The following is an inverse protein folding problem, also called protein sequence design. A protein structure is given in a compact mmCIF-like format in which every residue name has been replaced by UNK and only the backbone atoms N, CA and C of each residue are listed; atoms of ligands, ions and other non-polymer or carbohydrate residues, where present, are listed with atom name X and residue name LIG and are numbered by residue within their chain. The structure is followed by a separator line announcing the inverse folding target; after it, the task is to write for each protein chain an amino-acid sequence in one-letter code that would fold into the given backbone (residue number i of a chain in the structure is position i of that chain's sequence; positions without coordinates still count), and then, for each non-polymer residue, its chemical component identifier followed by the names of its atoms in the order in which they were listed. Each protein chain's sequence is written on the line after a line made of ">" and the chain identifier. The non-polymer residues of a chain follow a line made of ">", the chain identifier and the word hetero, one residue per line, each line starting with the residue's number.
data_IF_629805720260
#
_entry.id   IF_629805720260
#
_cell.length_a   1.000
_cell.length_b   1.000
_cell.length_c   1.000
_cell.angle_alpha   90.00
_cell.angle_beta   90.00
_cell.angle_gamma   90.00
#
_symmetry.space_group_name_H-M   'P 1'
#
loop_
_entity.id
_entity.type
_entity.pdbx_description
1 polymer ?
#
# COMPACT_ATOMS: atom_id res chain seq x y z
N UNK A 1 -32.33 -1.47 -27.93
CA UNK A 1 -31.03 -2.06 -27.98
C UNK A 1 -29.87 -1.01 -28.43
N UNK A 2 -28.98 -0.92 -27.75
CA UNK A 2 -28.31 0.16 -28.24
C UNK A 2 -27.27 -0.23 -29.46
N UNK A 3 -27.30 0.47 -30.38
CA UNK A 3 -26.93 0.58 -31.52
C UNK A 3 -25.64 0.14 -31.52
N UNK A 4 -24.98 -0.50 -33.05
CA UNK A 4 -23.76 -1.45 -32.83
C UNK A 4 -22.33 -0.27 -32.56
N UNK A 5 -23.38 0.98 -33.21
CA UNK A 5 -22.00 1.98 -32.81
C UNK A 5 -21.83 2.33 -31.39
N UNK A 6 -22.45 2.40 -30.61
CA UNK A 6 -22.67 2.80 -29.20
C UNK A 6 -21.91 1.62 -28.36
N UNK A 7 -21.69 0.32 -28.87
CA UNK A 7 -21.08 -1.02 -28.48
C UNK A 7 -19.76 -0.73 -29.17
N UNK A 8 -19.38 -0.47 -29.74
CA UNK A 8 -18.23 -0.42 -30.66
C UNK A 8 -17.44 1.01 -29.60
N UNK A 9 -17.71 2.23 -29.68
CA UNK A 9 -17.61 3.23 -28.81
C UNK A 9 -17.26 2.55 -27.10
N UNK A 10 -17.83 1.88 -26.42
CA UNK A 10 -17.65 1.37 -25.44
C UNK A 10 -16.67 0.94 -25.15
N UNK A 11 -16.77 -0.22 -26.33
CA UNK A 11 -15.60 -1.55 -26.33
C UNK A 11 -14.11 -0.37 -27.08
N UNK A 12 -14.75 0.62 -27.49
CA UNK A 12 -13.04 1.04 -27.99
C UNK A 12 -13.09 2.25 -26.49
N UNK A 13 -13.29 3.01 -25.62
CA UNK A 13 -12.59 3.24 -24.66
C UNK A 13 -12.88 2.26 -23.90
N UNK A 14 -13.25 1.34 -23.49
CA UNK A 14 -12.31 0.08 -22.44
C UNK A 14 -11.45 -0.87 -22.71
N UNK A 15 -11.43 -0.74 -24.58
CA UNK A 15 -9.93 -1.20 -24.98
C UNK A 15 -8.73 0.30 -24.77
N UNK A 16 -9.31 1.15 -25.04
CA UNK A 16 -7.81 2.02 -24.58
C UNK A 16 -7.27 2.61 -23.30
N UNK A 17 -8.38 2.23 -22.30
CA UNK A 17 -8.32 2.03 -20.66
C UNK A 17 -7.41 0.91 -20.42
N UNK A 18 -7.79 -0.23 -21.15
CA UNK A 18 -7.11 -1.58 -21.14
C UNK A 18 -5.78 -1.61 -21.66
N UNK A 19 -5.50 -0.83 -22.84
CA UNK A 19 -3.92 -0.29 -23.64
C UNK A 19 -3.36 0.77 -22.54
N UNK A 20 -3.86 1.58 -21.95
CA UNK A 20 -3.10 2.92 -21.45
C UNK A 20 -2.71 1.29 -20.21
N UNK A 21 -3.51 1.09 -19.47
CA UNK A 21 -3.31 0.14 -18.65
C UNK A 21 -2.15 -1.12 -18.80
N UNK A 22 -2.24 -1.75 -20.28
CA UNK A 22 -1.14 -2.30 -20.52
C UNK A 22 0.15 -1.88 -20.93
N UNK A 23 0.36 -0.25 -21.18
CA UNK A 23 1.16 0.41 -21.33
C UNK A 23 1.74 0.92 -20.87
N UNK A 24 1.36 1.21 -19.02
CA UNK A 24 1.50 1.70 -18.25
C UNK A 24 3.04 0.46 -17.73
N UNK A 25 4.31 0.65 -18.18
CA UNK A 25 4.84 0.11 -17.76
C UNK A 25 5.11 0.00 -16.12
N UNK A 26 5.53 -0.99 -15.33
CA UNK A 26 6.13 -0.04 -14.14
C UNK A 26 7.12 0.45 -13.81
N UNK A 27 7.09 1.88 -14.42
CA UNK A 27 7.97 2.83 -14.89
C UNK A 27 8.18 3.70 -13.64
N UNK A 28 9.32 3.29 -12.56
CA UNK A 28 10.38 4.15 -12.09
C UNK A 28 9.85 5.03 -11.10
N UNK A 29 8.79 4.57 -10.03
CA UNK A 29 7.90 5.71 -9.45
C UNK A 29 8.01 5.05 -8.03
N UNK A 30 8.25 4.19 -8.38
CA UNK A 30 8.49 3.32 -6.75
C UNK A 30 9.81 3.55 -6.19
N UNK A 31 10.25 4.59 -5.25
CA UNK A 31 11.26 5.09 -4.10
C UNK A 31 11.06 4.05 -2.93
N UNK A 32 10.10 3.16 -2.57
CA UNK A 32 10.37 1.85 -1.73
C UNK A 32 8.84 0.87 -2.56
N UNK A 33 9.56 -0.09 -2.88
CA UNK A 33 8.81 -1.45 -2.41
C UNK A 33 8.18 -1.85 -1.27
N UNK A 34 7.17 -1.28 -1.41
CA UNK A 34 6.23 -2.01 -0.12
C UNK A 34 5.20 -2.45 -1.25
N UNK A 35 5.27 -4.09 -0.70
CA UNK A 35 3.93 -5.03 -1.21
C UNK A 35 2.84 -4.54 -0.94
N UNK A 36 1.54 -4.33 -1.66
CA UNK A 36 0.07 -4.13 -1.44
C UNK A 36 -0.20 -4.92 -0.56
N UNK A 37 0.41 -6.58 -0.39
CA UNK A 37 -0.36 -7.01 0.79
C UNK A 37 0.83 -9.22 0.80
N UNK A 38 1.22 -9.18 1.54
CA UNK A 38 1.41 -10.49 1.96
C UNK A 38 1.02 -11.78 2.47
N UNK A 39 1.22 -13.02 2.32
CA UNK A 39 0.27 -13.96 2.85
C UNK A 39 1.52 -14.69 4.19
N UNK A 40 2.65 -13.87 4.62
CA UNK A 40 3.39 -14.39 5.37
C UNK A 40 3.66 -13.02 6.64
N UNK A 41 3.31 -13.07 8.16
CA UNK A 41 3.41 -11.85 9.15
C UNK A 41 4.84 -12.55 9.60
N UNK A 42 5.81 -11.17 9.32
CA UNK A 42 6.62 -11.04 10.28
C UNK A 42 6.61 -10.34 11.53
N UNK A 43 6.80 -10.60 12.90
CA UNK A 43 6.92 -10.09 13.73
C UNK A 43 7.98 -10.03 14.88
N UNK A 44 8.70 -8.77 15.03
CA UNK A 44 9.83 -8.57 15.76
C UNK A 44 9.66 -8.93 17.53
N UNK A 45 9.81 -10.35 18.30
CA UNK A 45 9.79 -10.67 19.30
C UNK A 45 10.64 -9.96 20.46
N UNK A 46 11.62 -9.30 20.37
CA UNK A 46 12.64 -8.51 21.24
C UNK A 46 13.81 -8.53 20.92
N UNK A 47 14.62 -7.44 21.58
CA UNK A 47 16.06 -7.10 21.53
C UNK A 47 16.73 -8.14 22.29
N UNK A 48 18.10 -8.24 22.19
CA UNK A 48 18.54 -9.25 23.39
C UNK A 48 19.89 -9.41 23.47
N UNK A 49 20.48 -9.47 24.31
CA UNK A 49 20.07 -8.94 25.33
C UNK A 49 19.13 -7.31 25.13
N UNK A 50 18.63 -6.93 26.41
CA UNK A 50 17.52 -5.86 26.22
C UNK A 50 18.95 -4.31 26.25
N UNK A 51 18.13 -3.42 25.69
CA UNK A 51 19.08 -2.55 25.24
C UNK A 51 17.87 -0.73 26.01
N UNK A 52 17.82 -0.42 26.69
CA UNK A 52 17.38 0.85 26.95
C UNK A 52 17.27 1.75 26.35
N UNK A 53 16.39 2.39 25.19
CA UNK A 53 16.49 3.14 23.97
C UNK A 53 16.54 2.50 23.01
N UNK A 54 16.93 1.46 22.70
CA UNK A 54 17.27 0.40 21.47
C UNK A 54 15.75 -0.06 21.18
N UNK A 55 15.07 0.10 20.15
CA UNK A 55 13.83 -0.69 19.35
C UNK A 55 14.05 -1.14 17.77
N UNK A 56 13.23 -2.56 17.80
CA UNK A 56 13.43 -2.48 16.92
C UNK A 56 11.52 -3.26 16.46
N UNK A 57 11.22 -3.07 15.02
CA UNK A 57 9.84 -3.01 14.60
C UNK A 57 9.87 -4.05 13.67
N UNK A 58 9.17 -4.79 12.59
CA UNK A 58 8.26 -4.66 11.47
C UNK A 58 7.23 -3.56 10.92
N UNK A 59 7.82 -2.97 9.89
CA UNK A 59 7.10 -1.86 9.46
C UNK A 59 6.57 -2.11 7.36
N UNK A 60 5.55 -1.49 6.94
CA UNK A 60 4.91 -1.53 5.20
C UNK A 60 4.79 -2.67 5.56
N UNK A 61 3.71 -3.77 6.09
CA UNK A 61 2.89 -5.23 5.89
C UNK A 61 4.11 -6.18 6.19
N UNK A 62 5.57 -5.99 6.67
CA UNK A 62 6.47 -6.75 6.70
C UNK A 62 7.96 -6.50 5.63
N UNK A 63 7.76 -5.43 4.68
CA UNK A 63 8.44 -4.77 3.93
C UNK A 63 9.72 -4.87 4.79
N UNK A 64 9.76 -3.80 5.39
CA UNK A 64 10.48 -3.03 6.28
C UNK A 64 11.38 -3.89 7.55
N UNK A 65 12.26 -3.84 8.17
CA UNK A 65 12.53 -3.65 9.43
C UNK A 65 13.24 -2.14 9.79
N UNK A 66 12.49 -1.69 10.72
CA UNK A 66 12.44 -0.20 11.52
C UNK A 66 13.69 -0.43 12.62
N UNK A 67 14.69 0.17 12.85
CA UNK A 67 15.67 0.33 14.56
C UNK A 67 15.74 1.84 14.53
N UNK A 68 15.39 1.83 15.58
CA UNK A 68 15.18 3.36 16.55
C UNK A 68 16.43 3.13 17.28
N UNK A 69 17.76 3.83 17.60
CA UNK A 69 18.40 3.90 18.43
C UNK A 69 18.38 5.65 19.08
N UNK A 70 18.29 5.57 20.32
CA UNK A 70 18.20 6.55 21.34
C UNK A 70 18.94 5.84 22.58
N UNK A 71 20.09 4.86 22.59
CA UNK A 71 21.21 4.97 23.40
C UNK A 71 22.49 6.03 23.58
N UNK A 72 22.27 6.86 22.85
CA UNK A 72 23.76 7.93 22.83
C UNK A 72 24.37 7.46 22.42
N UNK A 73 24.85 6.00 21.90
CA UNK A 73 26.05 5.31 21.07
C UNK A 73 25.90 5.16 20.00
N UNK A 74 26.71 4.50 18.83
CA UNK A 74 26.25 3.87 17.60
C UNK A 74 26.12 2.62 17.95
N UNK A 75 24.77 2.01 17.13
CA UNK A 75 25.04 0.49 17.05
C UNK A 75 25.22 -0.08 15.43
N UNK A 76 25.77 -0.75 15.72
CA UNK A 76 26.03 -1.53 13.73
C UNK A 76 24.93 -2.92 13.57
N UNK A 77 24.20 -2.56 12.89
CA UNK A 77 23.31 -3.51 12.12
C UNK A 77 24.73 -4.70 11.36
N UNK A 78 24.36 -5.98 11.71
CA UNK A 78 25.71 -6.81 11.19
C UNK A 78 24.96 -7.54 10.02
N UNK A 79 25.68 -7.42 8.57
CA UNK A 79 25.28 -7.98 6.73
C UNK A 79 25.01 -9.52 7.26
N UNK A 80 24.91 -10.67 5.89
CA UNK A 80 24.44 -12.05 5.73
C UNK A 80 25.93 -12.62 5.91
N UNK A 81 27.16 -11.90 5.85
CA UNK A 81 28.47 -12.50 5.93
C UNK A 81 29.22 -12.21 7.27
N UNK A 82 28.51 -11.94 8.46
CA UNK A 82 28.75 -10.99 9.16
C UNK A 82 29.67 -9.71 9.41
N UNK A 83 29.53 -9.20 8.08
CA UNK A 83 30.21 -7.64 8.26
C UNK A 83 29.39 -6.55 8.37
N UNK A 84 29.66 -5.51 8.72
CA UNK A 84 29.12 -4.20 9.64
C UNK A 84 28.54 -3.85 8.13
N UNK A 85 26.67 -3.38 8.38
CA UNK A 85 26.19 -3.03 7.33
C UNK A 85 25.57 -2.08 7.62
N UNK A 86 24.76 -1.37 8.18
CA UNK A 86 24.24 -0.30 9.06
C UNK A 86 24.81 0.11 10.32
N UNK A 87 25.04 1.47 10.82
CA UNK A 87 25.35 2.18 11.82
C UNK A 87 24.34 3.52 12.32
N UNK A 88 23.82 2.99 12.97
CA UNK A 88 22.97 4.29 13.37
C UNK A 88 22.91 4.68 15.08
N UNK A 89 23.09 5.48 15.01
CA UNK A 89 23.65 6.65 16.54
C UNK A 89 22.94 8.13 16.26
N UNK A 90 23.84 8.51 17.14
CA UNK A 90 23.25 10.44 17.44
C UNK A 90 23.84 10.80 16.02
N UNK A 91 24.55 10.63 15.55
CA UNK A 91 25.62 11.03 14.30
C UNK A 91 24.63 11.28 13.03
N UNK A 92 23.72 9.99 12.93
CA UNK A 92 22.77 9.83 11.72
C UNK A 92 22.62 8.20 11.69
N UNK A 93 22.28 7.71 10.27
CA UNK A 93 22.40 6.32 9.74
C UNK A 93 23.47 6.40 8.54
N UNK A 94 24.62 5.56 8.77
CA UNK A 94 25.52 5.39 7.51
C UNK A 94 24.89 4.07 7.05
N UNK A 95 25.28 3.40 5.56
CA UNK A 95 25.41 2.52 5.10
C UNK A 95 27.13 2.06 4.84
N UNK A 96 27.23 0.59 4.98
CA UNK A 96 28.38 0.58 4.24
C UNK A 96 28.48 -0.04 2.96
N UNK A 97 29.15 1.10 1.97
CA UNK A 97 29.43 0.71 1.05
C UNK A 97 30.12 -0.64 0.12
N UNK A 98 30.63 -1.14 1.41
CA UNK A 98 31.68 -2.47 1.01
C UNK A 98 30.50 -3.65 1.20
N UNK A 99 29.09 -3.70 1.74
CA UNK A 99 28.72 -4.45 2.61
C UNK A 99 27.88 -5.39 1.24
N UNK A 100 27.82 -6.70 1.18
CA UNK A 100 27.00 -6.81 0.46
C UNK A 100 25.40 -6.60 0.36
N UNK A 101 25.41 -6.77 1.91
CA UNK A 101 23.93 -6.14 2.22
C UNK A 101 23.37 -5.00 1.56
N UNK A 102 24.09 -4.19 1.88
CA UNK A 102 23.67 -2.62 0.61
C UNK A 102 23.14 -2.77 -0.57
N UNK A 103 23.42 -3.80 -1.09
CA UNK A 103 22.94 -3.34 -2.54
C UNK A 103 21.78 -4.96 -2.36
N UNK A 104 22.06 -6.42 -1.85
CA UNK A 104 20.89 -6.95 -1.45
C UNK A 104 19.66 -6.78 -0.80
N UNK A 105 19.82 -5.43 -0.31
CA UNK A 105 18.25 -5.08 0.48
C UNK A 105 18.12 -3.53 -0.36
N UNK A 106 18.57 -3.20 -1.59
CA UNK A 106 18.00 -2.27 -2.38
C UNK A 106 16.43 -2.71 -3.09
N UNK A 107 15.78 -4.26 -2.93
CA UNK A 107 15.00 -4.51 -3.87
C UNK A 107 14.13 -6.02 -2.40
N UNK A 108 13.23 -5.77 -2.98
CA UNK A 108 12.63 -6.80 -2.33
C UNK A 108 12.71 -8.32 -2.83
N UNK A 109 13.04 -8.32 -3.81
CA UNK A 109 13.69 -9.62 -4.51
C UNK A 109 15.17 -9.95 -4.04
N UNK A 110 16.01 -8.57 -4.12
CA UNK A 110 17.02 -8.55 -3.87
C UNK A 110 17.87 -9.27 -4.54
N UNK A 111 17.74 -8.67 -6.11
CA UNK A 111 17.77 -9.29 -7.37
C UNK A 111 19.15 -8.35 -7.79
N UNK A 112 19.50 -7.03 -7.37
CA UNK A 112 20.41 -6.62 -7.48
C UNK A 112 22.08 -6.74 -7.54
N UNK A 113 22.39 -6.94 -8.67
CA UNK A 113 23.75 -7.56 -9.13
C UNK A 113 24.51 -6.88 -8.03
N UNK A 114 25.71 -7.91 -7.11
CA UNK A 114 26.80 -7.35 -6.42
C UNK A 114 27.97 -6.88 -7.51
N UNK A 115 28.10 -5.26 -7.33
CA UNK A 115 29.31 -4.24 -7.65
C UNK A 115 30.65 -5.36 -6.87
N UNK A 116 31.82 -5.11 -7.63
CA UNK A 116 33.37 -5.28 -7.93
C UNK A 116 33.81 -4.74 -5.87
N UNK A 117 33.16 -3.78 -5.56
CA UNK A 117 33.70 -2.86 -4.27
C UNK A 117 32.83 -3.53 -3.08
N UNK A 118 31.60 -4.47 -3.22
CA UNK A 118 31.17 -4.94 -2.36
C UNK A 118 32.02 -6.28 -2.13
N UNK A 119 33.01 -5.89 -1.17
CA UNK A 119 33.85 -6.80 -0.57
C UNK A 119 33.43 -7.28 0.98
N UNK A 120 32.85 -7.98 2.06
CA UNK A 120 32.37 -8.31 3.46
C UNK A 120 33.84 -8.08 4.04
N UNK A 121 35.07 -8.59 3.76
CA UNK A 121 36.21 -8.84 4.51
C UNK A 121 37.06 -7.21 4.17
N UNK A 122 36.48 -6.35 3.56
CA UNK A 122 36.95 -5.11 3.72
C UNK A 122 36.76 -4.19 4.76
N UNK A 123 37.62 -3.00 5.07
CA UNK A 123 37.08 -2.10 6.46
C UNK A 123 35.92 -1.24 5.59
N UNK A 124 34.98 -1.24 6.34
CA UNK A 124 33.47 -0.43 5.94
C UNK A 124 34.24 0.91 5.60
N UNK A 125 33.29 1.31 4.43
CA UNK A 125 33.25 2.66 3.56
C UNK A 125 32.05 3.44 3.67
N UNK A 126 31.79 4.24 4.76
CA UNK A 126 30.41 4.52 5.82
C UNK A 126 29.57 5.84 5.00
N UNK A 127 28.77 5.56 4.20
CA UNK A 127 28.24 6.74 3.78
C UNK A 127 27.03 6.93 4.24
N UNK A 128 26.92 8.38 4.26
CA UNK A 128 25.56 8.95 5.14
C UNK A 128 24.85 8.51 4.53
N UNK A 129 23.13 8.21 4.97
CA UNK A 129 22.12 7.83 4.13
C UNK A 129 20.95 8.65 4.96
N UNK A 130 21.10 9.15 6.61
CA UNK A 130 19.88 9.87 7.51
C UNK A 130 20.69 10.46 8.51
N UNK A 131 19.77 11.31 8.79
CA UNK A 131 20.03 12.72 9.58
C UNK A 131 20.02 11.83 11.06
N UNK A 132 18.33 11.21 11.52
CA UNK A 132 18.05 10.50 12.48
C UNK A 132 18.54 9.06 12.81
N UNK A 133 18.09 8.92 14.62
CA UNK A 133 18.67 8.14 14.88
C UNK A 133 17.93 6.37 14.74
N UNK A 134 16.76 6.69 13.38
CA UNK A 134 15.75 5.68 12.86
C UNK A 134 16.53 5.20 11.50
N UNK A 135 16.99 3.84 11.50
CA UNK A 135 17.34 2.86 10.19
C UNK A 135 15.88 2.42 9.83
N UNK A 136 15.92 2.40 8.38
CA UNK A 136 14.25 1.19 8.06
C UNK A 136 15.48 0.53 6.78
N UNK A 137 14.96 -0.63 6.65
CA UNK A 137 15.65 -1.38 5.60
C UNK A 137 14.93 -2.84 5.49
N UNK A 138 15.19 -3.61 3.77
CA UNK A 138 14.48 -4.58 3.34
C UNK A 138 15.51 -6.02 4.39
N UNK A 139 14.89 -6.97 4.54
CA UNK A 139 15.75 -7.86 5.94
C UNK A 139 15.40 -8.88 5.06
N UNK A 140 16.50 -9.77 4.17
CA UNK A 140 15.83 -11.25 4.01
C UNK A 140 15.77 -12.68 4.89
N UNK A 141 15.95 -11.83 5.88
CA UNK A 141 16.01 -12.70 7.29
C UNK A 141 14.36 -12.84 7.90
N UNK A 142 14.15 -12.18 8.02
CA UNK A 142 12.62 -11.65 8.37
C UNK A 142 11.73 -11.74 7.27
N UNK A 143 12.13 -12.17 5.81
CA UNK A 143 10.68 -12.33 5.24
C UNK A 143 11.01 -13.95 4.30
N UNK A 144 10.44 -14.24 3.90
CA UNK A 144 10.27 -15.85 2.85
C UNK A 144 10.27 -15.04 1.33
N UNK A 145 11.52 -15.53 0.80
CA UNK A 145 12.02 -15.34 -0.60
C UNK A 145 12.00 -16.23 -1.66
N UNK A 146 11.16 -17.17 -1.71
CA UNK A 146 11.04 -18.08 -2.61
C UNK A 146 9.82 -18.58 -2.72
N UNK A 147 9.52 -18.32 -4.42
CA UNK A 147 8.11 -18.39 -5.33
C UNK A 147 7.03 -19.44 -4.90
N UNK A 148 7.55 -20.31 -4.14
CA UNK A 148 6.95 -21.51 -3.77
C UNK A 148 6.73 -21.56 -2.45
N UNK A 149 5.83 -21.42 -1.40
CA UNK A 149 5.57 -21.67 0.33
C UNK A 149 6.35 -22.87 0.66
N UNK A 150 6.91 -22.61 1.85
CA UNK A 150 7.11 -24.09 2.07
C UNK A 150 6.86 -25.50 1.84
N UNK A 151 7.61 -26.40 2.36
CA UNK A 151 6.87 -27.43 2.22
C UNK A 151 5.82 -28.12 3.20
N UNK A 152 5.94 -27.38 4.74
CA UNK A 152 4.73 -27.87 5.68
C UNK A 152 3.77 -27.05 5.38
N UNK A 153 3.93 -25.63 4.96
CA UNK A 153 2.43 -24.83 4.48
C UNK A 153 1.82 -25.19 3.42
N UNK A 154 2.64 -26.10 2.23
CA UNK A 154 1.81 -26.56 0.91
C UNK A 154 1.32 -28.08 1.50
N UNK A 155 1.20 -28.62 2.22
CA UNK A 155 1.12 -29.94 2.82
C UNK A 155 -0.21 -29.55 3.59
N UNK A 156 -0.46 -28.19 4.09
CA UNK A 156 -1.77 -27.46 5.06
C UNK A 156 -1.56 -25.86 4.83
N UNK A 157 -2.00 -25.76 3.66
CA UNK A 157 -2.34 -24.17 3.79
C UNK A 157 -3.25 -23.84 4.07
N UNK A 158 -4.07 -23.88 4.79
CA UNK A 158 -5.48 -23.72 5.30
C UNK A 158 -5.17 -23.43 6.35
N UNK A 159 -4.16 -23.30 7.07
CA UNK A 159 -3.95 -23.57 8.50
C UNK A 159 -2.69 -22.16 8.78
N UNK A 160 -3.09 -21.17 9.76
CA UNK A 160 -1.37 -20.43 10.79
C UNK A 160 -0.69 -21.27 10.52
N UNK A 161 0.54 -21.22 10.86
CA UNK A 161 1.86 -21.83 11.15
C UNK A 161 3.19 -21.40 10.80
N UNK A 162 3.79 -21.71 11.68
CA UNK A 162 5.31 -20.70 11.87
C UNK A 162 6.19 -21.83 10.72
N UNK A 163 6.61 -20.31 9.93
CA UNK A 163 7.81 -20.87 9.02
C UNK A 163 9.13 -21.12 9.85
N UNK A 164 9.34 -20.07 10.50
CA UNK A 164 10.73 -20.06 11.25
C UNK A 164 10.59 -18.54 12.47
N UNK A 165 11.63 -18.98 13.04
CA UNK A 165 12.45 -17.85 13.81
C UNK A 165 13.56 -17.36 13.11
N UNK A 166 13.76 -16.12 13.46
CA UNK A 166 14.92 -15.33 12.47
C UNK A 166 15.62 -14.28 13.52
N UNK A 167 16.77 -14.25 13.36
CA UNK A 167 17.45 -13.50 13.79
C UNK A 167 18.39 -12.13 13.02
N UNK A 168 18.88 -10.85 13.15
CA UNK A 168 19.42 -9.79 13.07
C UNK A 168 19.99 -9.75 13.90
N UNK A 169 21.78 -10.00 13.87
CA UNK A 169 22.26 -9.77 14.84
C UNK A 169 23.27 -8.06 14.68
N UNK A 170 22.84 -7.54 16.10
CA UNK A 170 23.47 -6.44 16.17
C UNK A 170 25.08 -6.27 16.73
N UNK A 171 25.68 -5.18 16.67
CA UNK A 171 26.82 -5.02 17.58
C UNK A 171 26.63 -3.57 18.49
N UNK A 172 27.01 -3.34 19.75
CA UNK A 172 27.02 -2.03 20.55
C UNK A 172 28.52 -2.08 21.12
N UNK A 173 29.70 -1.72 20.42
CA UNK A 173 30.64 -1.68 19.74
C UNK A 173 30.99 -3.12 19.85
N UNK A 174 32.06 -4.05 20.78
CA UNK A 174 32.36 -5.44 20.91
C UNK A 174 30.99 -5.69 21.15
N UNK A 175 29.46 -5.57 22.18
CA UNK A 175 29.14 -6.77 22.54
C UNK A 175 27.66 -6.97 21.88
N UNK A 176 27.72 -8.38 21.45
CA UNK A 176 26.94 -9.11 20.52
C UNK A 176 24.95 -8.57 21.15
N UNK A 177 24.27 -8.24 19.86
CA UNK A 177 22.87 -7.82 20.50
C UNK A 177 21.98 -8.39 19.45
N UNK A 178 21.19 -9.15 19.37
CA UNK A 178 20.03 -9.79 18.49
C UNK A 178 18.76 -9.10 18.22
N UNK A 179 18.25 -8.83 17.32
CA UNK A 179 16.77 -8.39 16.99
C UNK A 179 16.48 -9.88 16.76
N UNK A 180 15.44 -10.76 16.98
CA UNK A 180 14.41 -11.48 17.40
C UNK A 180 13.44 -11.67 16.82
N UNK A 181 13.12 -12.89 15.79
CA UNK A 181 11.37 -12.63 15.06
C UNK A 181 10.85 -13.89 14.62
N UNK A 182 9.94 -13.86 14.45
CA UNK A 182 8.92 -14.67 13.72
C UNK A 182 8.60 -14.26 12.44
N UNK A 183 8.55 -15.59 11.43
CA UNK A 183 7.60 -15.58 10.39
C UNK A 183 7.03 -16.54 10.20
N UNK A 184 5.52 -16.32 10.21
CA UNK A 184 4.08 -17.39 10.59
C UNK A 184 3.26 -17.11 9.19
N UNK A 185 3.29 -18.02 8.45
CA UNK A 185 1.92 -18.20 7.47
C UNK A 185 0.67 -17.87 8.05
N UNK A 186 0.26 -16.94 7.54
CA UNK A 186 -1.47 -16.85 7.41
C UNK A 186 -2.15 -16.78 6.25
N UNK A 187 -3.05 -17.66 6.06
CA UNK A 187 -3.70 -18.27 5.17
C UNK A 187 -4.59 -16.98 4.72
N UNK A 188 -4.21 -16.78 3.51
CA UNK A 188 -5.09 -15.62 2.66
C UNK A 188 -6.56 -15.85 2.57
N UNK A 189 -7.27 -14.99 2.61
CA UNK A 189 -8.86 -14.85 2.88
C UNK A 189 -9.53 -15.64 1.54
N UNK A 190 -10.68 -15.76 1.23
CA UNK A 190 -11.28 -15.90 -0.05
C UNK A 190 -11.77 -15.26 -0.14
N UNK A 191 -11.10 -14.24 -1.65
CA UNK A 191 -11.20 -12.56 -1.94
C UNK A 191 -12.78 -12.52 -2.83
N UNK A 192 -13.46 -14.17 -2.85
CA UNK A 192 -14.63 -13.68 -4.20
C UNK A 192 -15.55 -13.02 -3.77
N UNK A 193 -16.20 -13.27 -1.68
CA UNK A 193 -17.04 -12.32 -1.24
C UNK A 193 -16.62 -11.20 -1.85
N UNK A 194 -15.52 -10.82 -1.36
CA UNK A 194 -15.69 -8.95 -1.46
C UNK A 194 -15.58 -8.01 -2.97
N UNK A 195 -14.92 -9.40 -4.39
CA UNK A 195 -15.23 -8.88 -4.89
C UNK A 195 -16.72 -8.76 -5.84
N UNK A 196 -17.53 -9.76 -5.13
CA UNK A 196 -19.39 -9.64 -5.04
C UNK A 196 -19.46 -8.32 -4.32
N UNK A 197 -19.19 -8.03 -3.48
CA UNK A 197 -19.62 -6.70 -2.45
C UNK A 197 -18.89 -5.70 -3.42
N UNK A 198 -17.78 -5.58 -4.02
CA UNK A 198 -17.79 -3.97 -4.73
C UNK A 198 -18.30 -4.23 -6.00
N UNK A 199 -18.72 -5.32 -6.52
CA UNK A 199 -19.65 -5.38 -7.71
C UNK A 199 -21.00 -5.08 -7.99
N UNK A 200 -21.63 -5.73 -6.83
CA UNK A 200 -23.00 -5.08 -6.81
C UNK A 200 -23.21 -3.63 -6.23
N UNK A 201 -22.27 -2.93 -4.99
CA UNK A 201 -21.60 -1.63 -4.84
C UNK A 201 -21.83 -0.76 -5.90
N UNK A 202 -20.67 -1.25 -6.82
CA UNK A 202 -20.76 -0.48 -8.04
C UNK A 202 -21.95 -0.62 -9.14
N UNK A 203 -22.60 -1.48 -8.97
CA UNK A 203 -23.94 -1.30 -9.94
C UNK A 203 -25.17 -0.78 -8.91
N UNK A 204 -25.23 -0.56 -7.76
CA UNK A 204 -26.15 0.07 -6.80
C UNK A 204 -26.13 1.62 -7.14
N UNK A 205 -24.36 2.06 -6.66
CA UNK A 205 -24.22 3.23 -7.17
C UNK A 205 -24.44 3.68 -8.75
N UNK A 206 -23.79 2.74 -9.53
CA UNK A 206 -23.95 3.23 -11.15
C UNK A 206 -25.41 3.22 -11.32
N UNK A 207 -26.16 2.53 -10.93
CA UNK A 207 -27.46 2.87 -11.35
C UNK A 207 -28.33 4.11 -11.39
N UNK A 208 -27.69 4.77 -10.33
CA UNK A 208 -28.20 5.97 -10.41
C UNK A 208 -28.04 7.06 -11.17
N UNK A 209 -27.13 6.47 -12.34
CA UNK A 209 -26.75 7.28 -13.61
C UNK A 209 -28.44 6.86 -14.93
N UNK A 210 -28.75 5.93 -14.56
CA UNK A 210 -29.71 5.31 -15.16
C UNK A 210 -31.56 6.39 -15.04
N UNK A 211 -31.56 7.19 -14.20
CA UNK A 211 -32.59 8.08 -13.10
C UNK A 211 -32.51 9.76 -14.34
N UNK A 212 -33.27 9.98 -15.06
CA UNK A 212 -33.49 10.82 -15.80
C UNK A 212 -33.27 12.45 -14.91
N UNK A 213 -32.52 12.99 -15.23
CA UNK A 213 -32.24 13.81 -15.31
C UNK A 213 -33.30 15.08 -15.34
N UNK A 214 -33.53 16.12 -14.34
CA UNK A 214 -34.44 17.19 -13.92
C UNK A 214 -35.61 16.49 -12.76
N UNK A 215 -35.57 15.26 -13.01
CA UNK A 215 -36.72 14.62 -12.42
C UNK A 215 -35.98 14.84 -10.71
N UNK A 216 -36.90 14.75 -9.32
CA UNK A 216 -36.90 14.90 -8.27
C UNK A 216 -36.31 13.40 -7.54
N UNK A 217 -36.67 12.46 -8.19
CA UNK A 217 -35.49 10.98 -8.05
C UNK A 217 -34.37 11.09 -8.91
N UNK A 218 -34.03 11.59 -10.19
CA UNK A 218 -32.75 11.94 -10.60
C UNK A 218 -31.87 12.43 -9.19
N UNK A 219 -32.42 13.44 -8.96
CA UNK A 219 -32.12 14.54 -8.13
C UNK A 219 -31.90 14.16 -7.19
N UNK A 220 -32.39 12.88 -6.43
CA UNK A 220 -32.07 12.24 -4.78
C UNK A 220 -30.76 11.27 -5.36
N UNK A 221 -31.22 10.44 -6.06
CA UNK A 221 -29.85 9.53 -6.90
C UNK A 221 -28.87 9.59 -7.25
N UNK A 222 -28.82 11.17 -7.56
CA UNK A 222 -26.99 12.36 -7.81
C UNK A 222 -26.67 12.20 -6.77
N UNK A 223 -27.52 13.26 -5.72
CA UNK A 223 -27.02 13.19 -3.94
C UNK A 223 -26.92 11.79 -3.58
N UNK A 224 -26.91 10.78 -3.92
CA UNK A 224 -27.28 9.34 -3.07
C UNK A 224 -25.79 8.82 -3.78
N UNK A 225 -25.65 8.73 -4.90
CA UNK A 225 -24.14 8.80 -5.72
C UNK A 225 -23.22 9.81 -5.20
N UNK A 226 -23.58 10.75 -5.29
CA UNK A 226 -22.55 11.98 -4.07
C UNK A 226 -22.11 11.67 -2.82
N UNK A 227 -22.78 10.87 -2.22
CA UNK A 227 -22.92 10.88 -0.34
C UNK A 227 -21.97 9.46 -0.40
N UNK A 228 -22.63 8.57 -1.38
CA UNK A 228 -21.51 7.40 -1.66
C UNK A 228 -20.16 7.75 -2.16
N UNK A 229 -19.84 8.72 -2.79
CA UNK A 229 -18.52 8.63 -3.51
C UNK A 229 -17.42 9.70 -2.15
N UNK A 230 -18.16 10.47 -1.50
CA UNK A 230 -18.34 11.08 -0.08
C UNK A 230 -17.30 10.16 0.57
N UNK A 231 -18.51 9.18 0.92
CA UNK A 231 -17.96 8.21 1.91
C UNK A 231 -16.87 7.34 0.96
N UNK A 232 -16.59 6.80 0.14
CA UNK A 232 -15.51 6.45 -0.94
C UNK A 232 -14.33 7.42 -0.21
N UNK A 233 -14.01 8.63 -0.59
CA UNK A 233 -13.31 9.70 -0.23
C UNK A 233 -12.97 9.43 1.08
N UNK A 234 -13.30 9.55 2.05
CA UNK A 234 -13.12 9.32 3.56
C UNK A 234 -12.86 8.19 3.34
N UNK A 235 -12.84 6.71 3.29
CA UNK A 235 -12.49 5.67 2.94
C UNK A 235 -10.93 5.49 2.71
N UNK A 236 -10.93 6.06 1.47
CA UNK A 236 -9.64 6.35 1.07
C UNK A 236 -8.72 6.82 1.92
N UNK A 237 -9.18 7.73 2.34
CA UNK A 237 -8.51 8.94 3.18
C UNK A 237 -7.81 8.10 4.91
N UNK A 238 -9.12 7.34 5.36
CA UNK A 238 -8.61 6.64 6.15
C UNK A 238 -7.28 5.47 6.35
N UNK A 239 -7.86 4.83 4.62
CA UNK A 239 -6.77 3.73 4.02
C UNK A 239 -4.75 4.57 3.93
N UNK A 240 -5.15 5.86 3.49
CA UNK A 240 -4.03 6.39 3.35
C UNK A 240 -3.08 6.61 4.52
N UNK A 241 -3.67 7.01 5.50
CA UNK A 241 -3.57 7.34 6.84
C UNK A 241 -3.06 5.83 7.80
N UNK A 242 -3.65 4.53 7.26
CA UNK A 242 -3.43 3.79 8.12
C UNK A 242 -2.37 3.26 7.51
N UNK A 243 -1.43 3.68 6.21
CA UNK A 243 -0.34 2.70 5.63
C UNK A 243 0.25 3.57 5.81
N UNK A 244 0.34 5.26 6.46
CA UNK A 244 1.24 5.69 6.99
C UNK A 244 2.06 5.50 8.49
N UNK A 245 0.70 5.26 9.15
CA UNK A 245 0.83 4.46 10.35
C UNK A 245 1.88 2.90 10.33
N UNK A 246 1.12 2.49 9.55
CA UNK A 246 1.99 0.88 9.68
C UNK A 246 3.28 1.43 8.77
N UNK A 247 3.80 1.95 7.72
CA UNK A 247 4.97 2.58 7.81
C UNK A 247 5.86 3.51 8.76
N UNK A 248 5.04 3.26 9.74
CA UNK A 248 5.90 4.00 11.06
C UNK A 248 5.55 5.02 11.62
N UNK A 249 4.81 6.28 10.36
CA UNK A 249 4.64 7.47 11.36
C UNK A 249 4.31 7.55 12.55
N UNK A 250 5.09 8.29 13.37
CA UNK A 250 4.13 8.37 14.91
C UNK A 250 3.74 10.34 15.09
N UNK A 251 2.72 10.29 15.43
CA UNK A 251 2.37 11.57 15.43
C UNK A 251 1.81 12.04 14.63
N UNK A 252 0.94 13.69 14.70
CA UNK A 252 0.58 14.03 13.66
C UNK A 252 1.14 14.92 12.35
N UNK A 253 2.72 15.36 13.29
CA UNK A 253 3.70 15.57 12.00
C UNK A 253 4.14 14.83 11.30
N UNK A 254 4.70 13.44 11.77
CA UNK A 254 4.72 12.09 10.99
C UNK A 254 3.72 11.82 10.13
N UNK A 255 2.66 11.53 10.14
CA UNK A 255 1.51 11.17 9.46
C UNK A 255 1.29 12.25 8.37
N UNK A 256 1.65 13.21 8.51
CA UNK A 256 1.12 14.63 7.41
C UNK A 256 2.65 14.41 6.32
N UNK A 257 3.79 14.44 7.25
CA UNK A 257 4.93 14.38 6.12
C UNK A 257 4.99 12.92 5.15
N UNK A 258 4.46 12.02 5.61
CA UNK A 258 4.53 10.95 5.04
C UNK A 258 3.34 11.12 3.65
N UNK A 259 1.84 11.34 4.07
CA UNK A 259 1.28 11.45 3.57
C UNK A 259 1.19 12.66 2.12
N UNK A 260 2.08 13.81 2.40
CA UNK A 260 2.79 14.85 1.32
C UNK A 260 3.45 14.00 0.86
N UNK A 261 4.71 13.03 1.84
CA UNK A 261 5.93 12.65 0.78
C UNK A 261 5.86 11.51 -0.16
N UNK A 262 4.50 10.21 0.45
CA UNK A 262 4.90 9.54 0.05
C UNK A 262 3.06 8.87 -0.67
N UNK A 263 2.15 9.68 -0.09
CA UNK A 263 0.77 9.03 -0.64
C UNK A 263 -0.01 10.12 -1.20
N UNK A 264 0.87 11.28 -1.54
CA UNK A 264 0.17 12.75 -1.93
C UNK A 264 -1.17 12.70 -3.29
N UNK A 265 -0.99 11.56 -3.78
CA UNK A 265 -1.77 10.96 -5.23
C UNK A 265 -2.80 10.49 -4.65
N UNK A 266 -2.87 9.48 -3.52
CA UNK A 266 -3.80 8.72 -2.95
C UNK A 266 -5.00 10.01 -2.15
N UNK A 267 -3.92 10.51 -1.63
CA UNK A 267 -4.65 11.64 -0.71
C UNK A 267 -5.68 12.80 -0.92
N UNK A 268 -4.57 13.05 -2.44
CA UNK A 268 -5.97 14.18 -3.35
C UNK A 268 -6.79 13.38 -4.02
N UNK A 269 -6.72 12.18 -4.00
CA UNK A 269 -7.66 11.23 -4.72
C UNK A 269 -8.92 11.37 -3.92
N UNK A 270 -8.26 10.78 -2.51
CA UNK A 270 -9.50 11.23 -1.25
C UNK A 270 -10.14 12.11 -1.11
N UNK A 271 -9.62 13.28 -0.87
CA UNK A 271 -10.02 14.52 -0.68
C UNK A 271 -10.70 15.05 -2.00
N UNK A 272 -10.61 14.77 -3.14
CA UNK A 272 -11.29 15.24 -4.30
C UNK A 272 -12.46 14.57 -4.50
N UNK A 273 -13.08 13.29 -4.35
CA UNK A 273 -13.82 12.26 -4.27
C UNK A 273 -14.61 12.82 -3.17
N UNK A 274 -14.17 13.30 -1.72
CA UNK A 274 -14.80 13.83 -0.81
C UNK A 274 -15.87 15.34 -1.07
N UNK A 275 -14.76 15.99 -1.82
CA UNK A 275 -14.92 16.97 -2.37
C UNK A 275 -16.14 17.16 -3.84
N UNK A 276 -16.36 16.41 -4.59
CA UNK A 276 -16.99 16.11 -5.53
C UNK A 276 -18.27 15.43 -5.20
N UNK A 277 -18.24 14.63 -4.12
CA UNK A 277 -19.39 14.32 -3.63
C UNK A 277 -20.26 15.66 -2.91
N UNK A 278 -19.35 16.35 -2.18
CA UNK A 278 -20.55 17.25 -1.73
C UNK A 278 -20.79 18.46 -2.18
N UNK A 279 -20.04 18.60 -3.88
CA UNK A 279 -20.35 19.76 -4.89
C UNK A 279 -21.73 18.85 -4.93
N UNK A 280 -21.43 17.29 -5.35
CA UNK A 280 -23.03 17.27 -5.93
C UNK A 280 -24.27 17.00 -5.22
N UNK A 281 -23.89 16.81 -3.90
CA UNK A 281 -25.17 17.11 -2.52
C UNK A 281 -25.63 18.39 -2.46
N UNK A 282 -25.08 19.47 -3.12
CA UNK A 282 -25.22 21.02 -2.76
C UNK A 282 -25.79 21.01 -4.65
N UNK A 283 -26.19 19.87 -5.28
CA UNK A 283 -27.04 19.89 -6.69
C UNK A 283 -26.14 21.21 -7.61
N UNK A 284 -25.24 21.29 -7.56
CA UNK A 284 -24.08 22.03 -8.49
C UNK A 284 -23.81 21.89 -10.00
N UNK A 285 -24.04 23.03 -10.89
CA UNK A 285 -24.07 22.34 -11.92
C UNK A 285 -23.06 21.61 -12.66
N UNK A 286 -22.56 20.88 -13.57
CA UNK A 286 -21.97 19.98 -14.17
C UNK A 286 -21.33 18.54 -12.43
N UNK A 287 -22.35 18.75 -11.90
CA UNK A 287 -21.95 17.54 -10.83
C UNK A 287 -21.47 16.20 -11.61
N UNK A 288 -22.02 16.04 -12.27
CA UNK A 288 -22.09 14.58 -13.25
C UNK A 288 -20.79 14.53 -13.66
N UNK A 289 -20.03 15.62 -14.37
CA UNK A 289 -18.41 15.56 -14.58
C UNK A 289 -17.66 15.45 -13.33
N UNK A 290 -17.59 16.28 -12.24
CA UNK A 290 -17.18 16.56 -10.94
C UNK A 290 -17.13 14.33 -10.83
N UNK A 291 -18.20 14.37 -10.05
CA UNK A 291 -18.65 12.99 -9.82
C UNK A 291 -18.08 11.38 -10.74
N UNK A 292 -18.08 11.65 -12.60
CA UNK A 292 -17.13 10.80 -13.04
C UNK A 292 -15.94 11.11 -13.29
N UNK A 293 -14.87 11.81 -13.37
CA UNK A 293 -13.61 12.28 -12.70
C UNK A 293 -13.56 11.78 -11.21
N UNK A 294 -13.89 12.60 -10.22
CA UNK A 294 -13.78 12.26 -9.05
C UNK A 294 -13.69 10.39 -8.59
N UNK A 295 -14.64 9.65 -9.29
CA UNK A 295 -14.71 8.53 -9.36
C UNK A 295 -14.03 7.88 -9.96
N UNK A 296 -13.59 8.02 -10.93
CA UNK A 296 -12.70 7.22 -12.11
C UNK A 296 -10.91 7.73 -11.66
N UNK A 297 -10.86 8.47 -10.59
CA UNK A 297 -9.26 8.70 -9.71
C UNK A 297 -9.55 7.51 -8.43
N UNK A 298 -10.35 8.08 -7.79
CA UNK A 298 -10.86 6.95 -6.82
C UNK A 298 -10.62 5.91 -7.27
N UNK A 299 -11.18 4.89 -7.50
CA UNK A 299 -11.54 3.42 -8.32
C UNK A 299 -9.68 3.31 -8.66
N UNK A 300 -9.38 4.40 -9.72
CA UNK A 300 -7.82 3.93 -9.87
C UNK A 300 -6.30 3.64 -9.17
N UNK A 301 -6.69 4.92 -8.54
CA UNK A 301 -5.63 5.18 -7.85
C UNK A 301 -5.54 5.29 -6.17
N UNK A 302 -6.93 5.27 -5.84
CA UNK A 302 -6.98 4.36 -4.16
C UNK A 302 -7.25 2.80 -4.30
N UNK A 303 -8.27 2.62 -5.14
CA UNK A 303 -8.57 1.28 -5.48
C UNK A 303 -7.98 0.08 -6.15
N UNK A 304 -7.58 0.66 -7.35
CA UNK A 304 -6.83 -0.91 -8.38
C UNK A 304 -5.52 -0.89 -7.81
N UNK A 305 -4.68 0.24 -7.03
CA UNK A 305 -2.88 0.26 -6.75
C UNK A 305 -3.08 -0.75 -5.26
N UNK A 306 -4.29 -1.15 -4.57
CA UNK A 306 -4.39 -1.78 -3.84
C UNK A 306 -5.15 -2.65 -3.21
N UNK A 307 -5.53 -3.80 -4.53
CA UNK A 307 -6.69 -4.46 -5.20
C UNK A 307 -6.09 -6.23 -4.32
N UNK A 308 -4.89 -6.02 -4.36
CA UNK A 308 -4.03 -7.53 -3.60
C UNK A 308 -4.61 -7.82 -2.15
N UNK A 309 -5.05 -6.58 -1.70
CA UNK A 309 -5.50 -6.46 -0.73
C UNK A 309 -6.53 -7.35 0.12
N UNK A 310 -7.70 -7.72 -0.71
CA UNK A 310 -8.83 -8.46 -1.28
C UNK A 310 -7.95 -9.92 -0.87
N UNK A 311 -6.55 -10.30 -1.46
CA UNK A 311 -6.64 -11.65 -1.65
C UNK A 311 -5.08 -11.72 -0.79
N UNK A 312 -5.07 -11.17 -0.13
CA UNK A 312 -3.33 -11.17 0.76
C UNK A 312 -4.29 -10.90 2.53
N UNK A 313 -3.48 -12.36 2.85
CA UNK A 313 -3.69 -12.01 4.81
C UNK A 313 -3.20 -11.30 5.34
N UNK A 314 -2.06 -10.36 4.91
CA UNK A 314 -1.22 -9.51 5.88
C UNK A 314 -1.60 -8.11 5.22
N UNK A 315 -2.23 -7.00 5.16
CA UNK A 315 -2.13 -6.06 4.46
C UNK A 315 -1.64 -4.73 5.35
N UNK A 316 -0.74 -3.67 4.48
CA UNK A 316 0.37 -2.89 4.88
C UNK A 316 -0.61 -2.05 5.85
N UNK A 317 -1.52 -2.06 6.78
CA UNK A 317 -2.00 -1.27 7.63
C UNK A 317 -2.33 -1.57 9.15
N UNK A 318 -2.45 -0.63 9.77
CA UNK A 318 -2.03 -1.61 11.43
C UNK A 318 -3.84 -1.81 11.95
N UNK A 319 -4.46 -2.12 10.97
CA UNK A 319 -5.91 -2.47 11.90
C UNK A 319 -6.07 -4.02 11.15
N UNK A 320 -7.00 -4.93 11.44
CA UNK A 320 -7.46 -6.24 11.18
C UNK A 320 -7.68 -6.18 9.77
N UNK A 321 -7.50 -7.28 8.73
CA UNK A 321 -7.85 -7.45 7.28
C UNK A 321 -8.82 -7.21 6.93
N UNK A 322 -10.28 -7.50 7.59
CA UNK A 322 -11.60 -7.33 7.15
C UNK A 322 -11.87 -5.98 7.56
N UNK A 323 -11.49 -4.80 8.08
CA UNK A 323 -11.77 -3.82 7.83
C UNK A 323 -11.01 -2.93 6.57
N UNK A 324 -9.58 -3.41 6.72
CA UNK A 324 -8.67 -2.84 5.13
C UNK A 324 -9.28 -3.70 3.78
N UNK A 325 -10.13 -4.56 3.55
CA UNK A 325 -10.99 -5.02 2.63
C UNK A 325 -12.33 -4.63 3.11
N UNK A 326 -13.03 -4.06 3.75
CA UNK A 326 -14.06 -2.92 3.80
C UNK A 326 -13.91 -1.97 3.15
N UNK A 327 -12.91 -1.08 3.64
CA UNK A 327 -12.56 0.31 3.11
C UNK A 327 -12.34 -0.17 1.61
N UNK A 328 -10.92 -0.85 1.50
CA UNK A 328 -11.62 -1.27 -0.25
C UNK A 328 -12.63 -1.25 -0.63
N UNK A 329 -13.62 -1.87 -0.71
CA UNK A 329 -14.52 -2.95 -1.30
C UNK A 329 -15.51 -1.20 -1.69
N UNK A 330 -15.19 -0.13 -0.33
CA UNK A 330 -16.20 0.78 -0.61
C UNK A 330 -15.12 2.15 -2.07
N UNK A 331 -14.13 1.80 -1.49
CA UNK A 331 -13.55 2.84 -2.43
C UNK A 331 -13.88 2.00 -3.85
N UNK A 332 -13.81 1.08 -4.34
CA UNK A 332 -13.69 0.65 -5.14
C UNK A 332 -15.10 0.51 -5.85
N UNK A 333 -15.86 -0.14 -5.15
CA UNK A 333 -17.99 0.11 -5.10
C UNK A 333 -17.99 1.95 -5.97
N UNK A 334 -17.79 2.54 -4.46
CA UNK A 334 -18.68 4.03 -5.27
C UNK A 334 -17.50 5.36 -5.83
N UNK A 335 -16.15 4.89 -5.93
CA UNK A 335 -15.79 5.09 -7.14
C UNK A 335 -15.84 4.77 -8.69
N UNK A 336 -15.91 3.38 -8.85
CA UNK A 336 -16.32 2.94 -10.06
C UNK A 336 -18.03 3.32 -10.13
N UNK A 337 -18.72 3.29 -9.32
CA UNK A 337 -19.98 3.26 -9.40
C UNK A 337 -20.04 4.86 -9.88
N UNK A 338 -19.93 5.89 -9.04
CA UNK A 338 -19.80 7.49 -9.58
C UNK A 338 -19.20 7.39 -10.60
N UNK A 339 -18.30 6.51 -11.27
CA UNK A 339 -17.52 6.92 -12.82
C UNK A 339 -18.80 6.67 -13.74
N UNK A 340 -19.44 5.72 -13.44
CA UNK A 340 -20.46 4.94 -14.11
C UNK A 340 -21.64 5.79 -14.44
N UNK A 341 -22.25 6.34 -12.82
CA UNK A 341 -23.64 7.38 -12.81
C UNK A 341 -23.07 8.55 -13.58
N UNK A 342 -22.00 9.13 -13.54
CA UNK A 342 -21.71 10.43 -14.16
C UNK A 342 -21.45 10.00 -15.46
N UNK A 343 -21.25 9.38 -16.12
CA UNK A 343 -20.74 9.35 -17.35
C UNK A 343 -22.49 8.70 -18.37
N UNK A 344 -23.31 8.21 -17.36
CA UNK A 344 -24.28 7.42 -17.83
C UNK A 344 -25.35 8.74 -17.99
N UNK A 345 -25.28 9.98 -17.30
CA UNK A 345 -25.94 11.13 -17.34
C UNK A 345 -25.41 12.09 -18.22
N UNK A 346 -24.07 12.24 -18.54
CA UNK A 346 -23.24 12.84 -19.56
C UNK A 346 -24.11 12.45 -20.80
N UNK A 347 -23.95 11.23 -21.04
CA UNK A 347 -24.23 10.67 -22.33
C UNK A 347 -26.02 10.81 -22.46
N UNK A 348 -26.96 10.63 -21.42
CA UNK A 348 -27.73 10.93 -22.01
C UNK A 348 -28.67 12.69 -22.34
N UNK A 349 -27.47 13.50 -21.56
CA UNK A 349 -27.48 15.51 -22.20
C UNK A 349 -27.11 15.41 -23.05
N UNK A 350 -26.31 15.03 -23.81
CA UNK A 350 -26.02 15.11 -25.09
C UNK A 350 -26.32 14.43 -26.40
N UNK A 351 -28.24 13.01 -25.76
CA UNK A 351 -28.60 13.03 -26.74
C UNK A 351 -29.91 13.16 -26.07
N UNK A 352 -30.50 13.99 -25.92
CA UNK A 352 -32.24 14.34 -25.79
C UNK A 352 -32.65 13.83 -27.08
N UNK A 353 -34.02 12.58 -26.72
CA UNK A 353 -34.33 11.80 -27.27
C UNK A 353 -35.79 13.04 -27.89
#
# INVERSE_FOLDING_TARGET
>A
MAGPAVVARLAGVLAGLAAVLATATPAAAHGGESPDGTDYRAEVTGVAPDRPGLTARVVEGGARLELVNRTGRPIEVIGYTGEPYLRVGPDGVYENSRSPATYLNRTLAGDTALPAQADPAAAPDWRRVGDGPTARWHDRRARWQEPAPPAVVRADPTREQRVRDWVVPLRDGAEPVEIRGTLDWVPPPDAYPWWVAATLGFLLVGSAGLLAAGTPLGARALAGAGAALAAGGVAAIVFTVGRELDAGATGVGGVLLGLLGGQIWALLTGLGALAAGGYALARRPAADFALALAGGCLALFAGVTNVAVLARSVPPLPWPGGLARTLLVVILATGAGATAAGLLRLRAAAHPG
#
